data_IF_605096232681
#
_entry.id   IF_605096232681
#
_cell.length_a   1.000
_cell.length_b   1.000
_cell.length_c   1.000
_cell.angle_alpha   90.00
_cell.angle_beta   90.00
_cell.angle_gamma   90.00
#
_symmetry.space_group_name_H-M   'P 1'
#
loop_
_entity.id
_entity.type
_entity.pdbx_description
1 polymer ?
#
# COMPACT_ATOMS: atom_id res chain seq x y z
N UNK A 1 18.28 -17.90 -23.78
CA UNK A 1 17.09 -17.14 -23.49
C UNK A 1 17.00 -15.49 -23.00
N UNK A 2 16.27 -14.32 -23.57
CA UNK A 2 16.71 -12.88 -23.01
C UNK A 2 16.08 -12.76 -21.42
N UNK A 3 17.05 -11.85 -21.42
CA UNK A 3 16.76 -11.60 -19.82
C UNK A 3 15.53 -11.41 -19.36
N UNK A 4 14.59 -10.68 -20.02
CA UNK A 4 13.34 -10.71 -19.43
C UNK A 4 13.01 -12.03 -19.54
N UNK A 5 12.59 -13.35 -20.88
CA UNK A 5 12.20 -14.31 -20.55
C UNK A 5 12.78 -15.50 -19.26
N UNK A 6 13.60 -14.75 -18.79
CA UNK A 6 14.49 -15.66 -17.41
C UNK A 6 14.20 -15.05 -16.56
N UNK A 7 13.55 -13.93 -16.25
CA UNK A 7 12.74 -13.42 -15.23
C UNK A 7 11.48 -13.54 -15.12
N UNK A 8 10.59 -13.90 -16.13
CA UNK A 8 8.89 -14.42 -16.32
C UNK A 8 9.57 -15.60 -15.58
N UNK A 9 10.54 -16.38 -16.33
CA UNK A 9 10.62 -18.12 -15.76
C UNK A 9 10.87 -18.30 -14.40
N UNK A 10 11.51 -17.50 -13.27
CA UNK A 10 11.65 -17.24 -12.14
C UNK A 10 10.51 -16.70 -11.36
N UNK A 11 9.77 -16.11 -12.17
CA UNK A 11 8.53 -15.13 -10.83
C UNK A 11 7.53 -16.28 -11.51
N UNK A 12 7.37 -17.36 -12.07
CA UNK A 12 6.25 -18.09 -12.53
C UNK A 12 6.70 -19.61 -11.77
N UNK A 13 8.17 -20.09 -11.41
CA UNK A 13 8.21 -21.06 -10.87
C UNK A 13 8.46 -20.51 -9.42
N UNK A 14 8.84 -19.65 -8.77
CA UNK A 14 8.69 -19.15 -7.85
C UNK A 14 6.93 -18.53 -7.42
N UNK A 15 6.03 -18.47 -8.30
CA UNK A 15 4.59 -18.36 -7.54
C UNK A 15 4.22 -20.25 -7.43
N UNK A 16 4.66 -21.12 -8.92
CA UNK A 16 3.93 -22.48 -8.28
C UNK A 16 4.58 -23.07 -7.46
N UNK A 17 5.66 -22.40 -6.86
CA UNK A 17 6.30 -22.89 -6.14
C UNK A 17 5.76 -22.53 -5.05
N UNK A 18 5.09 -21.75 -4.42
CA UNK A 18 4.66 -21.31 -3.57
C UNK A 18 3.22 -21.74 -3.14
N UNK A 19 2.71 -21.46 -4.27
CA UNK A 19 1.02 -22.25 -4.47
C UNK A 19 1.52 -23.83 -4.83
N UNK A 20 1.86 -24.61 -4.86
CA UNK A 20 2.12 -25.82 -4.60
C UNK A 20 2.43 -26.04 -3.57
N UNK A 21 3.74 -25.30 -2.40
CA UNK A 21 4.12 -25.59 -1.49
C UNK A 21 2.46 -25.49 -0.46
N UNK A 22 1.97 -24.60 -0.64
CA UNK A 22 0.58 -24.60 0.08
C UNK A 22 -0.53 -25.73 0.43
N UNK A 23 -0.04 -26.10 -1.10
CA UNK A 23 -1.31 -27.07 -1.58
C UNK A 23 -1.39 -28.04 -1.22
N UNK A 24 -0.48 -28.36 -1.44
CA UNK A 24 0.55 -30.33 -1.13
C UNK A 24 0.38 -30.34 0.52
N UNK A 25 0.49 -29.30 1.13
CA UNK A 25 0.22 -29.36 2.39
C UNK A 25 -0.88 -29.81 3.34
N UNK A 26 -1.74 -28.84 2.37
CA UNK A 26 -3.30 -28.57 1.93
C UNK A 26 -3.53 -30.02 2.07
N UNK A 27 -3.53 -30.65 0.90
CA UNK A 27 -3.54 -32.23 0.34
C UNK A 27 -3.40 -33.21 1.23
N UNK A 28 -2.16 -33.01 1.72
CA UNK A 28 -1.75 -34.00 2.46
C UNK A 28 -2.38 -34.05 3.61
N UNK A 29 -2.47 -32.73 4.54
CA UNK A 29 -3.53 -32.81 5.52
C UNK A 29 -4.50 -33.43 5.67
N UNK A 30 -5.34 -32.91 4.14
CA UNK A 30 -6.35 -33.42 4.28
C UNK A 30 -6.38 -35.55 3.89
N UNK A 31 -5.51 -35.95 3.76
CA UNK A 31 -5.23 -37.18 3.23
C UNK A 31 -5.09 -38.15 4.38
N UNK A 32 -4.00 -37.06 5.28
CA UNK A 32 -3.81 -38.10 6.73
C UNK A 32 -4.41 -37.52 7.86
N UNK A 33 -5.53 -36.88 7.79
CA UNK A 33 -6.58 -35.87 9.00
C UNK A 33 -7.07 -37.29 9.11
N UNK A 34 -7.73 -37.88 10.64
CA UNK A 34 -8.88 -38.47 10.49
C UNK A 34 -10.59 -38.09 10.44
N UNK A 35 -11.13 -38.61 9.66
CA UNK A 35 -12.83 -37.66 9.17
C UNK A 35 -13.46 -38.62 10.79
N UNK A 36 -13.62 -37.58 11.99
CA UNK A 36 -14.84 -38.23 12.36
C UNK A 36 -15.96 -36.88 12.45
N UNK A 37 -16.92 -36.86 11.79
CA UNK A 37 -17.60 -35.97 12.04
C UNK A 37 -18.59 -36.34 13.27
N UNK A 38 -19.19 -35.26 13.86
CA UNK A 38 -20.06 -35.69 14.57
C UNK A 38 -21.08 -33.76 14.90
N UNK A 39 -22.30 -34.33 15.49
CA UNK A 39 -22.98 -33.18 15.53
C UNK A 39 -21.83 -31.49 16.09
N UNK A 40 -22.15 -32.06 16.99
CA UNK A 40 -21.24 -30.90 18.55
C UNK A 40 -20.19 -30.03 17.66
N UNK A 41 -19.25 -31.23 16.76
CA UNK A 41 -18.14 -30.43 16.00
C UNK A 41 -18.32 -29.46 14.92
N UNK A 42 -19.82 -29.78 14.68
CA UNK A 42 -19.73 -29.23 13.06
C UNK A 42 -20.19 -27.80 13.80
N UNK A 43 -20.86 -27.58 15.24
CA UNK A 43 -21.47 -26.59 15.50
C UNK A 43 -20.63 -25.61 15.86
N UNK A 44 -21.10 -24.03 15.86
CA UNK A 44 -20.38 -23.02 16.27
C UNK A 44 -20.03 -22.75 17.68
N UNK A 45 -18.79 -22.74 17.67
CA UNK A 45 -18.32 -22.09 18.99
C UNK A 45 -19.21 -21.81 19.95
N UNK A 46 -19.41 -21.15 20.96
CA UNK A 46 -20.64 -20.71 22.02
C UNK A 46 -20.41 -21.00 23.42
N UNK A 47 -19.11 -21.26 23.80
CA UNK A 47 -19.04 -21.67 25.31
C UNK A 47 -19.14 -22.95 25.67
N UNK A 48 -20.13 -23.76 24.89
CA UNK A 48 -21.14 -24.83 25.53
C UNK A 48 -22.46 -24.45 25.93
N UNK A 49 -22.79 -23.26 25.06
CA UNK A 49 -24.23 -22.64 24.98
C UNK A 49 -24.91 -22.80 23.88
N UNK A 50 -26.35 -23.34 23.47
CA UNK A 50 -26.78 -23.34 22.15
C UNK A 50 -26.72 -21.86 21.57
N UNK A 51 -26.26 -21.60 20.14
CA UNK A 51 -26.32 -20.55 19.51
C UNK A 51 -27.96 -19.41 19.66
N UNK A 52 -27.64 -18.77 20.24
CA UNK A 52 -29.52 -18.17 20.28
C UNK A 52 -29.13 -16.58 19.51
N UNK A 53 -30.09 -16.13 18.61
CA UNK A 53 -30.12 -15.09 18.26
C UNK A 53 -29.33 -14.73 16.56
N UNK A 54 -29.67 -13.55 16.25
CA UNK A 54 -29.14 -13.15 14.63
C UNK A 54 -27.20 -13.09 14.84
N UNK A 55 -26.84 -13.51 13.87
CA UNK A 55 -25.46 -13.20 14.09
C UNK A 55 -25.31 -11.80 12.70
N UNK A 56 -26.73 -11.04 13.03
CA UNK A 56 -26.62 -10.03 11.89
C UNK A 56 -26.44 -8.40 13.16
N UNK A 57 -25.28 -8.33 13.40
CA UNK A 57 -24.48 -6.92 13.65
C UNK A 57 -24.50 -5.74 13.29
N UNK A 58 -25.31 -4.96 14.08
CA UNK A 58 -24.89 -3.32 13.78
C UNK A 58 -23.19 -2.96 13.93
N UNK A 59 -22.29 -3.42 12.81
CA UNK A 59 -20.62 -3.01 12.70
C UNK A 59 -20.67 -1.78 13.09
N UNK A 60 -19.88 -0.61 13.80
CA UNK A 60 -20.02 0.49 13.56
C UNK A 60 -18.87 1.11 12.77
N UNK A 61 -19.12 2.16 11.99
CA UNK A 61 -18.96 2.82 10.48
C UNK A 61 -17.65 3.10 11.08
N UNK A 62 -16.87 2.89 11.76
CA UNK A 62 -15.05 3.43 12.24
C UNK A 62 -14.45 2.39 11.42
N UNK A 63 -14.54 1.03 10.89
CA UNK A 63 -14.10 -0.12 10.36
C UNK A 63 -14.40 0.77 8.92
N UNK A 64 -15.44 1.23 8.61
CA UNK A 64 -15.25 1.86 6.58
C UNK A 64 -14.55 3.03 6.55
N UNK A 65 -14.55 3.52 7.63
CA UNK A 65 -13.61 5.22 7.87
C UNK A 65 -12.35 4.72 7.67
N UNK A 66 -11.61 3.61 8.44
CA UNK A 66 -10.39 3.30 8.20
C UNK A 66 -10.00 2.66 7.34
N UNK A 67 -10.60 1.51 6.05
CA UNK A 67 -11.03 1.12 5.10
C UNK A 67 -10.72 2.25 3.95
N UNK A 68 -11.51 3.10 4.18
CA UNK A 68 -11.90 4.23 3.15
C UNK A 68 -10.37 5.31 2.90
N UNK A 69 -9.70 5.59 3.96
CA UNK A 69 -8.39 6.18 4.22
C UNK A 69 -7.65 5.45 4.01
N UNK A 70 -7.36 3.86 4.12
CA UNK A 70 -6.42 2.91 3.76
C UNK A 70 -6.39 3.43 1.85
N UNK A 71 -7.43 3.14 1.03
CA UNK A 71 -7.68 3.29 0.07
C UNK A 71 -6.83 4.39 -0.54
N UNK A 72 -7.35 5.77 0.19
CA UNK A 72 -6.90 6.90 -0.55
C UNK A 72 -5.56 7.12 -0.31
N UNK A 73 -5.05 6.53 0.85
CA UNK A 73 -3.91 6.76 1.02
C UNK A 73 -2.42 5.77 0.31
N UNK A 74 -3.38 4.37 -0.11
CA UNK A 74 -2.76 3.54 -1.13
C UNK A 74 -2.74 4.18 -2.54
N UNK A 75 -3.56 4.48 -2.96
CA UNK A 75 -3.65 5.32 -4.24
C UNK A 75 -2.85 6.41 -4.05
N UNK A 76 -2.98 7.50 -3.31
CA UNK A 76 -2.01 8.02 -2.84
C UNK A 76 0.08 7.79 -2.91
N UNK A 77 -0.17 7.01 -2.68
CA UNK A 77 1.76 6.26 -2.31
C UNK A 77 1.65 5.77 -3.95
N UNK A 78 0.64 5.50 -4.59
CA UNK A 78 0.91 4.95 -5.99
C UNK A 78 1.57 5.68 -6.88
N UNK A 79 1.34 7.45 -6.52
CA UNK A 79 1.45 8.26 -7.15
C UNK A 79 3.10 8.36 -7.63
N UNK A 80 3.49 8.04 -6.01
CA UNK A 80 4.89 8.32 -5.58
C UNK A 80 5.72 7.42 -6.90
N UNK A 81 5.83 6.63 -7.11
CA UNK A 81 6.23 5.67 -8.28
C UNK A 81 6.43 6.32 -9.84
N UNK A 82 5.88 7.31 -10.17
CA UNK A 82 6.12 7.81 -11.67
C UNK A 82 7.14 8.67 -10.83
N UNK A 83 6.77 9.48 -9.65
CA UNK A 83 7.46 10.84 -9.54
C UNK A 83 8.92 10.54 -9.06
N UNK A 84 8.96 9.40 -8.44
CA UNK A 84 10.36 8.82 -8.22
C UNK A 84 11.51 8.53 -9.02
N UNK A 85 11.08 7.55 -10.35
CA UNK A 85 11.21 7.88 -11.71
C UNK A 85 12.29 8.88 -12.20
N UNK A 86 11.36 9.64 -11.99
CA UNK A 86 11.35 11.34 -12.94
C UNK A 86 12.14 11.84 -12.26
N UNK A 87 12.49 11.84 -10.86
CA UNK A 87 12.98 12.61 -10.00
C UNK A 87 14.68 11.77 -9.42
N UNK A 88 14.26 10.38 -10.07
CA UNK A 88 15.79 9.45 -10.24
C UNK A 88 16.66 9.81 -11.21
N UNK A 89 15.74 9.91 -12.09
CA UNK A 89 16.58 10.14 -13.93
C UNK A 89 16.98 11.62 -13.32
N UNK A 90 16.37 12.65 -13.34
CA UNK A 90 16.88 14.20 -13.48
C UNK A 90 17.80 14.14 -12.22
N UNK A 91 17.81 13.66 -11.03
CA UNK A 91 19.23 13.61 -10.27
C UNK A 91 20.51 13.15 -11.16
N UNK A 92 20.08 12.26 -11.74
CA UNK A 92 21.28 11.57 -12.25
C UNK A 92 21.83 12.36 -13.67
N UNK A 93 21.33 13.21 -14.74
CA UNK A 93 21.37 13.88 -15.27
C UNK A 93 21.87 15.39 -14.65
N UNK A 94 21.51 15.79 -13.56
CA UNK A 94 22.01 16.74 -12.75
C UNK A 94 23.86 16.76 -12.26
N UNK A 95 24.05 15.46 -12.52
CA UNK A 95 25.43 14.98 -11.93
C UNK A 95 26.58 15.55 -13.06
N UNK A 96 28.07 15.68 -12.79
CA UNK A 96 28.72 15.85 -13.63
C UNK A 96 29.48 14.20 -14.03
N UNK A 97 29.25 13.48 -13.64
CA UNK A 97 29.58 11.96 -14.20
C UNK A 97 28.59 12.12 -15.34
N UNK A 98 27.57 12.47 -15.89
CA UNK A 98 26.44 12.25 -17.36
C UNK A 98 26.54 13.48 -17.81
N UNK A 99 27.84 13.58 -18.79
CA UNK A 99 27.95 14.55 -19.35
C UNK A 99 27.12 14.65 -20.79
N UNK A 100 26.19 15.68 -21.48
CA UNK A 100 25.70 15.36 -22.73
C UNK A 100 26.83 15.41 -23.64
N UNK A 101 27.64 15.88 -24.17
CA UNK A 101 28.77 15.50 -25.09
C UNK A 101 30.24 15.05 -24.32
N UNK A 102 30.32 14.07 -24.57
CA UNK A 102 31.72 13.45 -24.64
C UNK A 102 33.07 13.76 -25.44
N UNK A 103 34.48 14.52 -25.53
CA UNK A 103 35.07 14.84 -26.55
C UNK A 103 35.98 12.84 -26.68
N UNK A 104 36.19 12.37 -27.70
CA UNK A 104 37.15 11.08 -27.39
C UNK A 104 38.42 11.78 -27.96
N UNK A 105 38.92 10.48 -27.86
CA UNK A 105 40.75 10.88 -27.99
C UNK A 105 41.16 10.97 -29.41
N UNK A 106 40.18 10.78 -30.81
CA UNK A 106 40.28 10.90 -32.07
C UNK A 106 39.87 12.35 -32.27
N UNK A 107 38.80 13.29 -31.37
CA UNK A 107 38.66 14.41 -31.60
C UNK A 107 37.66 14.48 -31.94
N UNK A 108 36.97 13.19 -32.53
CA UNK A 108 35.46 13.07 -32.13
C UNK A 108 34.83 13.63 -31.37
N UNK A 109 33.18 14.04 -31.65
CA UNK A 109 32.45 14.14 -30.52
C UNK A 109 31.12 13.03 -30.40
N UNK A 110 31.18 12.71 -29.48
CA UNK A 110 29.68 12.04 -29.01
C UNK A 110 28.33 12.68 -27.96
N UNK A 111 27.42 11.80 -28.25
CA UNK A 111 26.50 12.08 -26.80
C UNK A 111 27.06 10.89 -25.40
N UNK A 112 26.81 11.68 -24.58
CA UNK A 112 27.26 11.01 -23.52
C UNK A 112 26.25 9.38 -23.44
N UNK A 113 27.06 8.25 -23.60
CA UNK A 113 25.81 7.40 -23.21
C UNK A 113 24.89 6.92 -22.34
N UNK A 114 25.03 7.30 -21.01
CA UNK A 114 24.14 7.64 -19.69
C UNK A 114 23.79 8.54 -19.87
N UNK A 115 23.60 9.80 -21.28
CA UNK A 115 22.73 11.25 -20.90
C UNK A 115 21.78 10.65 -22.11
N UNK A 116 21.75 10.26 -22.88
CA UNK A 116 21.01 9.32 -24.14
C UNK A 116 20.08 8.58 -23.35
N UNK A 117 20.38 7.67 -23.03
CA UNK A 117 19.83 6.37 -22.10
C UNK A 117 19.22 7.49 -21.18
N UNK A 118 19.14 8.25 -20.35
CA UNK A 118 18.30 8.77 -19.58
C UNK A 118 17.38 9.49 -20.64
N UNK A 119 17.91 9.97 -21.06
CA UNK A 119 16.58 11.35 -21.85
C UNK A 119 15.52 9.97 -22.61
N UNK A 120 16.40 9.18 -22.64
CA UNK A 120 14.90 8.46 -23.89
C UNK A 120 14.22 7.45 -22.87
N UNK A 121 14.91 7.41 -21.63
CA UNK A 121 13.79 6.77 -20.63
C UNK A 121 13.10 7.67 -20.05
N UNK A 122 13.34 9.21 -19.94
CA UNK A 122 12.45 10.31 -19.41
C UNK A 122 11.59 10.49 -20.86
N UNK A 123 11.56 10.20 -22.16
CA UNK A 123 10.41 10.18 -23.07
C UNK A 123 10.80 11.73 -24.00
N UNK A 124 12.07 12.41 -23.00
CA UNK A 124 12.88 13.24 -23.86
C UNK A 124 13.53 13.29 -25.13
N UNK A 125 13.20 14.42 -26.29
CA UNK A 125 13.54 14.40 -27.49
C UNK A 125 15.28 14.86 -27.57
N UNK A 126 16.13 14.30 -27.96
CA UNK A 126 17.38 14.64 -27.89
C UNK A 126 17.59 14.90 -29.29
N UNK A 127 17.99 16.10 -29.61
CA UNK A 127 18.43 16.83 -30.91
C UNK A 127 19.83 16.87 -31.11
N UNK A 128 20.05 15.15 -31.24
CA UNK A 128 21.71 14.84 -31.80
C UNK A 128 22.65 15.87 -32.56
N UNK A 129 21.51 16.45 -33.40
CA UNK A 129 22.39 17.45 -34.30
C UNK A 129 22.72 19.28 -33.65
N UNK A 130 22.16 19.25 -33.03
CA UNK A 130 21.91 20.76 -32.52
C UNK A 130 23.08 20.74 -30.94
N UNK A 131 22.84 19.34 -30.75
CA UNK A 131 23.91 19.13 -29.26
C UNK A 131 25.14 19.33 -30.13
N UNK A 132 25.60 18.63 -31.05
CA UNK A 132 26.69 18.21 -31.61
C UNK A 132 27.51 19.12 -32.32
N UNK A 133 26.27 19.90 -32.72
CA UNK A 133 26.98 21.14 -33.31
C UNK A 133 26.97 22.60 -32.46
N UNK A 134 27.29 22.12 -31.14
CA UNK A 134 27.44 23.02 -30.18
C UNK A 134 29.00 23.91 -30.16
N UNK A 135 28.99 25.02 -29.90
CA UNK A 135 30.47 25.81 -30.18
C UNK A 135 31.28 25.29 -28.80
N UNK A 136 30.27 25.38 -27.89
CA UNK A 136 31.24 25.22 -26.55
C UNK A 136 30.95 23.92 -25.76
N UNK A 137 31.41 22.79 -25.72
CA UNK A 137 30.88 21.48 -25.15
C UNK A 137 31.24 21.63 -23.68
N UNK A 138 31.83 22.58 -22.74
CA UNK A 138 31.75 23.22 -21.76
C UNK A 138 30.48 23.64 -21.32
N UNK A 139 29.65 24.53 -22.15
CA UNK A 139 28.54 25.43 -21.91
C UNK A 139 27.63 24.15 -21.96
N UNK A 140 27.59 23.62 -23.52
CA UNK A 140 26.81 22.73 -23.71
C UNK A 140 26.12 21.59 -22.31
N UNK A 141 27.08 20.84 -21.67
CA UNK A 141 27.11 20.08 -20.69
C UNK A 141 26.44 21.25 -19.24
N UNK A 142 26.96 22.03 -19.22
CA UNK A 142 26.39 22.75 -17.84
C UNK A 142 25.02 23.39 -17.78
N UNK A 143 24.96 23.51 -19.32
CA UNK A 143 23.46 23.95 -19.30
C UNK A 143 22.32 23.16 -19.23
N UNK A 144 22.89 21.64 -20.17
CA UNK A 144 21.45 20.52 -19.54
C UNK A 144 22.09 20.28 -18.08
N UNK A 145 23.55 20.16 -17.23
CA UNK A 145 23.10 19.98 -15.90
C UNK A 145 22.40 21.01 -15.27
N UNK A 146 22.06 21.89 -15.65
CA UNK A 146 21.21 23.13 -14.78
C UNK A 146 19.87 22.99 -15.45
N UNK A 147 19.85 22.80 -16.65
CA UNK A 147 18.38 22.25 -17.18
C UNK A 147 17.50 21.15 -15.97
N UNK A 148 18.39 19.72 -15.85
CA UNK A 148 18.35 18.64 -15.20
C UNK A 148 17.94 18.77 -13.42
N UNK A 149 19.44 19.84 -13.25
CA UNK A 149 18.81 20.63 -11.94
C UNK A 149 17.82 21.25 -11.66
N UNK A 150 17.31 22.53 -12.70
CA UNK A 150 15.53 22.93 -12.60
C UNK A 150 14.78 22.23 -12.37
N UNK A 151 14.93 21.04 -13.43
CA UNK A 151 13.71 19.64 -13.32
C UNK A 151 13.25 18.66 -11.93
N UNK A 152 14.81 18.70 -11.42
CA UNK A 152 14.90 18.10 -9.51
C UNK A 152 14.07 18.89 -8.61
N UNK A 153 14.70 20.43 -8.68
CA UNK A 153 14.26 20.87 -7.94
C UNK A 153 12.58 21.36 -7.82
N UNK A 154 11.93 21.30 -9.03
CA UNK A 154 10.53 21.33 -9.39
C UNK A 154 10.26 19.85 -9.11
N UNK A 155 10.51 18.92 -9.13
CA UNK A 155 9.79 17.68 -8.63
C UNK A 155 9.82 18.00 -7.60
N UNK A 156 10.83 18.38 -6.01
CA UNK A 156 11.19 18.42 -5.06
C UNK A 156 9.64 19.40 -4.28
N UNK A 157 9.56 20.87 -5.19
CA UNK A 157 8.16 21.30 -5.07
C UNK A 157 7.42 20.32 -5.45
N UNK A 158 6.80 19.79 -6.30
CA UNK A 158 5.78 19.23 -6.56
C UNK A 158 5.29 17.96 -5.61
N UNK A 159 6.29 17.77 -5.19
CA UNK A 159 6.07 15.98 -4.06
C UNK A 159 5.40 16.81 -2.77
N UNK A 160 6.40 18.32 -2.26
CA UNK A 160 6.22 19.08 -1.18
C UNK A 160 4.78 19.43 -1.13
N UNK A 161 4.03 19.40 -1.80
CA UNK A 161 2.84 20.77 -2.48
C UNK A 161 1.74 19.25 -2.36
N UNK A 162 1.88 18.39 -2.93
CA UNK A 162 1.19 17.02 -3.16
C UNK A 162 1.11 16.47 -1.43
N UNK A 163 2.44 16.31 -0.95
CA UNK A 163 2.29 15.78 0.30
C UNK A 163 1.46 17.23 1.64
N UNK A 164 1.91 18.15 1.40
CA UNK A 164 1.08 18.99 2.27
C UNK A 164 -0.43 18.78 2.01
N UNK A 165 -0.80 18.71 0.86
CA UNK A 165 -2.58 18.29 0.60
C UNK A 165 -2.62 17.41 1.52
N UNK A 166 -2.22 15.90 1.34
CA UNK A 166 -2.47 14.98 2.02
C UNK A 166 -2.31 14.58 3.60
N UNK A 167 -1.61 15.89 3.71
CA UNK A 167 -1.48 15.92 5.16
C UNK A 167 -2.50 17.04 6.22
N UNK A 168 -3.34 17.57 5.04
CA UNK A 168 -4.19 18.74 5.48
C UNK A 168 -5.46 17.86 5.72
N UNK A 169 -5.47 16.88 4.46
CA UNK A 169 -6.69 15.51 4.64
C UNK A 169 -6.64 14.88 6.05
N UNK A 170 -5.34 14.25 5.93
CA UNK A 170 -5.35 13.20 7.06
C UNK A 170 -5.76 14.23 8.67
N UNK A 171 -5.14 15.24 8.89
CA UNK A 171 -5.17 15.90 10.11
C UNK A 171 -6.59 16.73 10.15
N UNK A 172 -7.43 16.50 9.45
CA UNK A 172 -8.89 16.86 9.01
C UNK A 172 -9.61 15.74 9.80
N UNK A 173 -9.10 14.56 9.41
CA UNK A 173 -10.00 12.77 9.89
C UNK A 173 -9.73 12.82 11.13
N UNK A 174 -8.38 13.13 11.40
CA UNK A 174 -7.53 13.35 12.75
C UNK A 174 -8.56 13.78 13.86
N UNK A 175 -8.37 15.35 13.40
CA UNK A 175 -9.22 16.52 14.49
C UNK A 175 -10.81 15.84 14.39
N UNK A 176 -11.59 15.63 13.45
CA UNK A 176 -12.64 15.09 13.70
C UNK A 176 -12.49 13.93 14.66
N UNK A 177 -11.76 13.23 14.83
CA UNK A 177 -11.57 11.69 15.63
C UNK A 177 -12.40 10.83 15.09
N UNK A 178 -12.93 11.02 13.98
CA UNK A 178 -13.39 9.41 13.29
C UNK A 178 -12.17 8.48 13.20
N UNK A 179 -11.30 8.32 13.90
CA UNK A 179 -9.98 7.55 13.75
C UNK A 179 -10.43 7.18 15.85
N UNK A 180 -11.16 7.59 16.37
CA UNK A 180 -10.97 7.46 17.42
C UNK A 180 -11.76 5.90 18.45
N UNK A 181 -11.19 5.45 18.88
CA UNK A 181 -11.94 3.72 19.52
C UNK A 181 -12.54 3.76 20.16
N UNK A 182 -11.98 4.33 21.42
CA UNK A 182 -13.03 4.73 22.67
C UNK A 182 -14.60 4.84 22.97
N UNK A 183 -15.06 5.02 21.82
CA UNK A 183 -16.30 5.62 21.93
C UNK A 183 -17.78 4.86 21.80
N UNK A 184 -17.30 3.73 21.37
CA UNK A 184 -18.62 2.39 20.64
C UNK A 184 -18.98 1.81 21.75
N UNK A 185 -18.76 1.50 23.15
CA UNK A 185 -19.24 1.10 24.74
C UNK A 185 -20.50 1.74 25.08
N UNK A 186 -20.76 3.43 25.06
CA UNK A 186 -21.50 3.92 25.52
C UNK A 186 -23.04 4.49 24.26
N UNK A 187 -24.00 3.68 24.47
CA UNK A 187 -25.26 4.11 24.36
C UNK A 187 -26.23 2.88 23.86
N UNK A 188 -26.44 1.31 24.52
CA UNK A 188 -27.58 0.92 24.79
C UNK A 188 -28.42 1.56 26.63
N UNK A 189 -28.80 2.07 26.41
CA UNK A 189 -29.62 2.66 27.69
C UNK A 189 -30.59 0.87 28.47
N UNK A 190 -29.63 0.47 28.88
CA UNK A 190 -30.42 -0.74 29.84
C UNK A 190 -31.75 -0.28 30.28
N UNK A 191 -33.11 -0.08 29.59
CA UNK A 191 -34.20 0.20 30.35
C UNK A 191 -34.38 -1.21 31.40
N UNK A 192 -33.86 -0.51 32.46
CA UNK A 192 -33.95 -1.67 33.62
C UNK A 192 -35.71 -1.70 34.13
N UNK A 193 -35.74 -2.56 33.17
CA UNK A 193 -37.44 -2.74 33.77
C UNK A 193 -37.16 -3.52 35.06
N UNK A 194 -37.40 -2.64 36.17
CA UNK A 194 -37.31 -3.47 37.65
C UNK A 194 -38.30 -3.82 38.23
N UNK A 195 -38.21 -5.81 37.77
CA UNK A 195 -38.83 -7.01 37.79
C UNK A 195 -38.56 -7.18 39.70
N UNK A 196 -39.48 -6.26 39.97
CA UNK A 196 -39.80 -7.04 41.54
C UNK A 196 -40.43 -8.73 41.97
N UNK A 197 -39.36 -9.72 41.68
CA UNK A 197 -39.97 -10.84 41.68
C UNK A 197 -39.59 -11.10 43.22
N UNK A 198 -40.93 -11.26 43.95
CA UNK A 198 -40.89 -11.89 45.75
C UNK A 198 -40.42 -12.93 45.97
N UNK A 199 -39.25 -13.29 45.91
CA UNK A 199 -39.21 -15.18 45.56
C UNK A 199 -39.11 -15.40 47.46
N UNK A 200 -39.91 -14.51 48.26
CA UNK A 200 -39.79 -14.78 49.95
C UNK A 200 -41.11 -15.38 50.36
N UNK A 201 -41.34 -16.10 49.56
CA UNK A 201 -43.23 -16.53 49.73
C UNK A 201 -43.17 -18.02 49.93
N UNK A 202 -41.91 -19.12 49.82
CA UNK A 202 -42.21 -20.28 49.83
C UNK A 202 -41.70 -21.39 50.92
N UNK A 203 -41.45 -20.26 52.34
CA UNK A 203 -41.51 -21.02 53.58
C UNK A 203 -42.86 -21.27 54.41
N UNK A 204 -43.92 -21.40 54.19
CA UNK A 204 -45.13 -22.37 54.66
C UNK A 204 -44.73 -23.46 54.55
N UNK A 205 -44.50 -24.88 54.91
CA UNK A 205 -44.60 -26.08 55.21
C UNK A 205 -45.55 -25.94 56.49
N UNK A 206 -46.32 -26.66 56.31
CA UNK A 206 -47.39 -28.04 56.47
C UNK A 206 -47.32 -27.81 57.90
N UNK A 207 -48.50 -27.51 58.80
CA UNK A 207 -49.15 -28.14 59.99
C UNK A 207 -50.59 -28.56 59.79
N UNK A 208 -50.89 -29.73 59.88
CA UNK A 208 -52.11 -30.54 60.00
C UNK A 208 -53.81 -29.82 60.16
N UNK A 209 -54.60 -30.76 60.71
CA UNK A 209 -55.12 -32.21 60.29
C UNK A 209 -55.89 -32.43 59.37
#
# INVERSE_FOLDING_TARGET
MSLSTTIVAYLILFTVAGFGFVLVNLLLGSILRPKNPYEEKLEIYECGEPTIGSSFVQFDLRFYVVALLFIIFDVEVAFFFPWAVVFGKSTQLARPESPAIVEMEDGTRAIGPGYIGLMTELGLPVDEAELLASKDVAESNTQAQSAASKLVWTCVADIMIFFAILMVGFAYVWKRGDLDWVRSMAGHPHTSAKSKSSWRDSTQVATTP
#
